data_IF_147734717150
#
_entry.id   IF_147734717150
#
_cell.length_a   1.000
_cell.length_b   1.000
_cell.length_c   1.000
_cell.angle_alpha   90.00
_cell.angle_beta   90.00
_cell.angle_gamma   90.00
#
_symmetry.space_group_name_H-M   'P 1'
#
loop_
_entity.id
_entity.type
_entity.pdbx_description
1 polymer ?
#
# COMPACT_ATOMS: atom_id res chain seq x y z
N UNK A 1 -52.70 -52.67 27.19
CA UNK A 1 -52.75 -51.65 26.31
C UNK A 1 -51.37 -52.05 25.05
N UNK A 2 -51.21 -52.93 24.57
CA UNK A 2 -51.66 -52.61 22.96
C UNK A 2 -50.76 -51.65 21.88
N UNK A 3 -49.72 -52.23 21.21
CA UNK A 3 -48.93 -51.31 20.04
C UNK A 3 -49.99 -50.44 19.23
N UNK A 4 -49.56 -49.93 18.49
CA UNK A 4 -50.13 -49.45 17.27
C UNK A 4 -49.31 -48.80 16.27
N UNK A 5 -48.60 -50.08 15.32
CA UNK A 5 -47.46 -49.57 13.84
C UNK A 5 -49.01 -49.20 13.02
N UNK A 6 -47.63 -48.18 12.44
CA UNK A 6 -48.16 -47.17 10.90
C UNK A 6 -47.18 -47.54 10.43
N UNK A 7 -47.93 -48.86 9.24
CA UNK A 7 -47.16 -49.27 7.83
C UNK A 7 -47.43 -47.69 7.36
N UNK A 8 -45.98 -47.35 6.42
CA UNK A 8 -46.25 -46.48 5.41
C UNK A 8 -45.66 -47.61 4.28
N UNK A 9 -45.95 -47.82 3.42
CA UNK A 9 -46.35 -48.48 2.28
C UNK A 9 -45.25 -47.76 1.38
N UNK A 10 -44.52 -47.87 0.61
CA UNK A 10 -43.62 -47.48 -0.96
C UNK A 10 -44.40 -47.95 -1.72
N UNK A 11 -44.53 -46.43 -2.50
CA UNK A 11 -45.13 -46.37 -3.76
C UNK A 11 -43.90 -46.87 -4.89
N UNK A 12 -44.23 -47.93 -5.49
CA UNK A 12 -42.99 -47.95 -6.81
C UNK A 12 -42.94 -47.02 -7.67
N UNK A 13 -41.91 -46.93 -9.11
CA UNK A 13 -42.11 -46.66 -9.73
C UNK A 13 -41.38 -45.18 -10.70
N UNK A 14 -39.91 -45.53 -10.94
CA UNK A 14 -39.43 -45.69 -12.00
C UNK A 14 -39.47 -44.16 -12.42
N UNK A 15 -37.69 -43.38 -12.94
CA UNK A 15 -37.02 -42.50 -13.96
C UNK A 15 -36.32 -41.47 -13.39
N UNK A 16 -35.51 -42.20 -12.70
CA UNK A 16 -34.13 -41.39 -12.77
C UNK A 16 -33.63 -41.04 -14.05
N UNK A 17 -34.18 -39.75 -15.14
CA UNK A 17 -33.28 -39.74 -16.34
C UNK A 17 -31.63 -39.45 -16.34
N UNK A 18 -30.94 -40.44 -17.18
CA UNK A 18 -29.76 -39.84 -16.67
C UNK A 18 -29.63 -38.66 -16.87
N UNK A 19 -29.98 -37.57 -17.48
CA UNK A 19 -29.63 -36.07 -17.55
C UNK A 19 -29.96 -35.49 -16.25
N UNK A 20 -30.45 -36.12 -15.29
CA UNK A 20 -31.05 -35.39 -14.16
C UNK A 20 -29.72 -35.67 -12.66
N UNK A 21 -29.48 -36.97 -12.97
CA UNK A 21 -27.95 -37.65 -12.34
C UNK A 21 -26.64 -37.05 -12.98
N UNK A 22 -26.42 -36.55 -14.04
CA UNK A 22 -25.73 -36.24 -14.54
C UNK A 22 -25.04 -34.66 -14.21
N UNK A 23 -26.17 -33.70 -14.33
CA UNK A 23 -26.19 -32.50 -13.39
C UNK A 23 -26.30 -32.42 -12.08
N UNK A 24 -26.61 -33.05 -11.33
CA UNK A 24 -26.22 -33.14 -9.98
C UNK A 24 -24.74 -33.47 -9.70
N UNK A 25 -24.02 -34.26 -10.50
CA UNK A 25 -22.75 -34.62 -10.64
C UNK A 25 -21.96 -33.97 -11.19
N UNK A 26 -22.33 -33.08 -11.79
CA UNK A 26 -21.38 -32.43 -12.09
C UNK A 26 -21.67 -30.54 -11.01
N UNK A 27 -22.75 -30.48 -11.07
CA UNK A 27 -22.32 -29.33 -9.81
C UNK A 27 -21.65 -29.53 -8.88
N UNK A 28 -22.24 -31.19 -8.67
CA UNK A 28 -21.47 -31.40 -7.07
C UNK A 28 -19.53 -31.25 -7.65
N UNK A 29 -18.85 -31.91 -8.66
CA UNK A 29 -17.33 -31.39 -9.32
C UNK A 29 -16.85 -30.15 -9.41
N UNK A 30 -18.29 -29.39 -10.22
CA UNK A 30 -18.12 -27.99 -10.13
C UNK A 30 -17.67 -27.50 -8.53
N UNK A 31 -18.08 -27.55 -7.45
CA UNK A 31 -18.61 -27.40 -6.19
C UNK A 31 -16.96 -27.66 -5.35
N UNK A 32 -16.27 -29.11 -5.31
CA UNK A 32 -15.84 -30.38 -5.30
C UNK A 32 -14.63 -29.45 -5.90
N UNK A 33 -14.22 -28.82 -6.92
CA UNK A 33 -13.38 -28.01 -7.65
C UNK A 33 -13.48 -27.04 -7.45
N UNK A 34 -14.03 -26.24 -7.42
CA UNK A 34 -14.06 -24.42 -5.95
C UNK A 34 -13.77 -24.83 -4.57
N UNK A 35 -13.89 -26.07 -3.93
CA UNK A 35 -13.50 -26.10 -2.39
C UNK A 35 -12.03 -26.25 -2.61
N UNK A 36 -11.77 -27.68 -3.75
CA UNK A 36 -10.05 -27.71 -3.71
C UNK A 36 -9.42 -26.50 -4.17
N UNK A 37 -9.41 -26.15 -4.93
CA UNK A 37 -9.03 -24.67 -5.72
C UNK A 37 -8.93 -23.65 -4.74
N UNK A 38 -9.87 -23.58 -3.81
CA UNK A 38 -9.80 -22.56 -2.24
C UNK A 38 -9.02 -23.33 -1.29
N UNK A 39 -8.62 -24.50 -1.25
CA UNK A 39 -8.01 -24.94 -0.17
C UNK A 39 -6.37 -25.49 -1.08
N UNK A 40 -6.00 -24.65 -1.40
CA UNK A 40 -4.94 -24.38 -2.41
C UNK A 40 -4.12 -23.08 -2.12
N UNK A 41 -4.98 -21.76 -2.14
CA UNK A 41 -5.08 -20.72 -1.91
C UNK A 41 -4.36 -20.52 -0.02
N UNK A 42 -5.12 -21.39 0.71
CA UNK A 42 -5.15 -21.43 2.00
C UNK A 42 -3.14 -22.02 2.86
N UNK A 43 -2.65 -22.07 1.49
CA UNK A 43 -1.59 -22.82 2.12
C UNK A 43 -0.32 -22.07 2.42
N UNK A 44 0.01 -22.20 3.77
CA UNK A 44 0.85 -21.57 4.53
C UNK A 44 2.17 -20.82 4.11
N UNK A 45 2.44 -21.97 3.38
CA UNK A 45 3.77 -21.49 2.70
C UNK A 45 3.78 -20.57 1.71
N UNK A 46 2.51 -21.02 0.26
CA UNK A 46 2.86 -19.89 -0.59
C UNK A 46 2.22 -18.26 0.12
N UNK A 47 1.39 -17.97 0.99
CA UNK A 47 0.91 -17.06 1.56
C UNK A 47 2.07 -16.71 2.50
N UNK A 48 2.83 -17.07 2.93
CA UNK A 48 3.98 -16.42 3.39
C UNK A 48 4.82 -15.62 2.10
N UNK A 49 5.23 -16.22 1.00
CA UNK A 49 5.80 -16.09 0.44
C UNK A 49 5.59 -15.14 -0.42
N UNK A 50 3.55 -14.90 -0.34
CA UNK A 50 2.85 -13.29 -0.90
C UNK A 50 3.09 -12.43 -0.24
N UNK A 51 2.98 -12.65 1.26
CA UNK A 51 3.12 -11.26 1.98
C UNK A 51 4.13 -10.87 2.14
N UNK A 52 5.41 -11.33 1.63
CA UNK A 52 6.80 -10.94 1.62
C UNK A 52 6.95 -10.25 0.36
N UNK A 53 6.35 -10.88 -0.96
CA UNK A 53 6.15 -9.96 -2.59
C UNK A 53 5.48 -9.11 -2.35
N UNK A 54 4.50 -9.22 -1.26
CA UNK A 54 3.87 -7.69 -1.28
C UNK A 54 4.23 -6.74 -0.67
N UNK A 55 5.19 -6.78 0.74
CA UNK A 55 5.99 -6.00 1.62
C UNK A 55 7.11 -5.57 0.09
N UNK A 56 8.02 -6.08 -0.33
CA UNK A 56 9.05 -5.65 -1.09
C UNK A 56 8.41 -4.58 -2.22
N UNK A 57 7.39 -5.26 -2.60
CA UNK A 57 6.45 -3.93 -3.93
C UNK A 57 5.84 -2.81 -3.61
N UNK A 58 5.67 -3.06 -1.94
CA UNK A 58 4.38 -2.24 -1.74
C UNK A 58 5.03 -1.25 -0.50
N UNK A 59 6.08 -1.75 0.00
CA UNK A 59 6.39 -0.99 0.91
C UNK A 59 8.33 -0.59 1.04
N UNK A 60 8.91 -1.17 -0.02
CA UNK A 60 10.53 -1.41 -0.29
C UNK A 60 10.49 -0.60 -1.61
N UNK A 61 9.62 -0.49 -2.61
CA UNK A 61 10.02 0.27 -3.75
C UNK A 61 10.44 -0.43 -4.64
N UNK A 62 10.49 -2.03 -4.75
CA UNK A 62 11.00 -2.95 -5.52
C UNK A 62 9.97 -3.63 -6.82
N UNK A 63 10.38 -2.70 -7.62
CA UNK A 63 9.75 -2.57 -8.98
C UNK A 63 9.66 -3.94 -9.82
N UNK A 64 10.61 -4.89 -9.17
CA UNK A 64 10.70 -6.33 -10.00
C UNK A 64 9.58 -7.02 -9.87
N UNK A 65 8.70 -6.94 -8.92
CA UNK A 65 7.98 -7.99 -8.33
C UNK A 65 6.61 -7.76 -8.83
N UNK A 66 6.39 -8.10 -9.91
CA UNK A 66 4.84 -8.18 -11.08
C UNK A 66 3.93 -8.97 -10.03
N UNK A 67 3.04 -9.03 -10.31
CA UNK A 67 1.37 -9.53 -10.39
C UNK A 67 1.60 -11.32 -11.25
N UNK A 68 2.15 -10.62 -12.16
CA UNK A 68 2.16 -12.54 -12.90
C UNK A 68 3.30 -13.12 -12.33
N UNK A 69 4.32 -12.47 -11.86
CA UNK A 69 5.62 -13.45 -10.99
C UNK A 69 5.06 -14.43 -9.70
N UNK A 70 4.32 -13.46 -8.57
CA UNK A 70 3.80 -13.60 -7.70
C UNK A 70 2.49 -14.90 -7.85
N UNK A 71 1.82 -14.96 -9.25
CA UNK A 71 1.21 -15.83 -9.71
C UNK A 71 2.16 -17.07 -10.22
N UNK A 72 2.73 -17.23 -10.44
CA UNK A 72 3.56 -18.07 -11.41
C UNK A 72 4.47 -18.96 -10.43
N UNK A 73 5.00 -18.27 -9.65
CA UNK A 73 5.82 -19.17 -8.53
C UNK A 73 4.73 -19.61 -7.35
N UNK A 74 3.90 -18.78 -6.86
CA UNK A 74 3.27 -19.41 -5.59
C UNK A 74 1.64 -19.93 -5.76
N UNK A 75 1.34 -19.38 -6.87
CA UNK A 75 -0.15 -20.35 -7.23
C UNK A 75 -0.25 -20.27 -8.98
N UNK A 76 0.72 -21.68 -9.06
CA UNK A 76 0.62 -22.11 -10.53
C UNK A 76 -0.67 -22.35 -11.03
N UNK A 77 -1.37 -23.04 -10.62
CA UNK A 77 -2.97 -23.68 -10.94
C UNK A 77 -3.79 -22.58 -10.34
N UNK A 78 -3.65 -21.66 -10.05
CA UNK A 78 -5.02 -20.60 -9.96
C UNK A 78 -4.79 -19.50 -11.26
N UNK A 79 -6.07 -19.58 -11.76
CA UNK A 79 -6.14 -18.65 -12.63
C UNK A 79 -5.87 -17.34 -12.47
N UNK A 80 -5.94 -16.23 -13.38
CA UNK A 80 -5.19 -14.66 -13.20
C UNK A 80 -6.53 -14.35 -12.48
N UNK A 81 -7.32 -14.44 -13.08
CA UNK A 81 -9.26 -14.08 -12.96
C UNK A 81 -9.52 -13.69 -11.34
N UNK A 82 -8.81 -15.30 -10.68
CA UNK A 82 -9.20 -15.72 -9.29
C UNK A 82 -8.60 -15.13 -8.44
N UNK A 83 -6.89 -15.06 -8.88
CA UNK A 83 -5.59 -14.25 -8.49
C UNK A 83 -5.59 -12.93 -7.87
N UNK A 84 -6.16 -11.99 -8.55
CA UNK A 84 -6.23 -10.99 -8.85
C UNK A 84 -7.08 -10.44 -7.88
N UNK A 85 -8.20 -10.66 -7.38
CA UNK A 85 -9.17 -10.37 -5.99
C UNK A 85 -8.63 -10.33 -5.03
N UNK A 86 -7.79 -12.00 -4.66
CA UNK A 86 -7.26 -12.28 -3.57
C UNK A 86 -6.00 -11.43 -3.24
N UNK A 87 -5.19 -11.17 -4.46
CA UNK A 87 -4.09 -10.21 -4.02
C UNK A 87 -4.45 -8.89 -3.31
N UNK A 88 -5.32 -8.59 -4.09
CA UNK A 88 -5.89 -7.01 -4.08
C UNK A 88 -6.35 -7.00 -2.31
N UNK A 89 -7.08 -8.17 -2.06
CA UNK A 89 -7.72 -8.11 -0.47
C UNK A 89 -6.38 -8.12 0.07
N UNK A 90 -5.26 -9.08 0.15
CA UNK A 90 -4.10 -9.28 0.89
C UNK A 90 -3.08 -8.40 0.86
N UNK A 91 -3.31 -7.43 -0.20
CA UNK A 91 -2.19 -6.01 -0.32
C UNK A 91 -3.28 -5.03 0.66
N UNK A 92 -4.62 -5.07 0.58
CA UNK A 92 -5.46 -4.39 1.10
C UNK A 92 -5.30 -4.07 3.27
N UNK A 93 -4.95 -5.35 3.43
CA UNK A 93 -4.74 -5.98 4.51
C UNK A 93 -3.46 -5.54 5.37
N UNK A 94 -2.36 -5.68 4.41
CA UNK A 94 -0.97 -5.20 4.57
C UNK A 94 -0.86 -3.64 5.02
N UNK A 95 -1.57 -3.16 3.73
CA UNK A 95 -1.57 -1.75 3.75
C UNK A 95 -1.99 -0.97 4.97
N UNK A 96 -3.72 -1.41 5.43
CA UNK A 96 -4.23 -1.39 6.87
C UNK A 96 -3.53 -1.24 7.56
N UNK A 97 -3.02 -2.39 8.34
CA UNK A 97 -1.87 -2.94 9.31
C UNK A 97 -0.76 -1.81 9.32
N UNK A 98 0.08 -1.56 8.12
CA UNK A 98 1.11 -0.93 8.19
C UNK A 98 0.78 0.32 8.24
N UNK A 99 -0.14 1.21 7.60
CA UNK A 99 -0.40 2.36 7.80
C UNK A 99 -0.86 2.94 9.10
N UNK A 100 -1.49 1.98 9.98
CA UNK A 100 -2.37 2.47 11.30
C UNK A 100 -1.26 2.36 12.17
N UNK A 101 0.23 1.73 11.59
CA UNK A 101 1.14 1.82 12.84
C UNK A 101 0.69 0.59 13.78
N UNK A 102 -0.10 -1.02 13.45
CA UNK A 102 -0.72 -1.67 14.25
C UNK A 102 -0.09 -2.59 15.22
N UNK A 103 0.05 -2.43 16.53
CA UNK A 103 0.39 -3.37 17.55
C UNK A 103 -0.38 -4.66 17.30
N UNK A 104 0.44 -5.38 18.09
CA UNK A 104 0.23 -6.68 18.14
C UNK A 104 -1.43 -7.01 18.73
N UNK A 105 -1.44 -6.37 20.06
CA UNK A 105 -3.02 -6.26 20.26
C UNK A 105 -4.10 -5.83 19.11
N UNK A 106 -4.18 -4.94 18.76
CA UNK A 106 -4.64 -4.33 17.45
C UNK A 106 -4.51 -5.03 16.49
N UNK A 107 -3.78 -5.76 16.03
CA UNK A 107 -3.58 -6.41 15.06
C UNK A 107 -4.25 -7.88 15.05
N UNK A 108 -4.43 -8.16 16.57
CA UNK A 108 -5.06 -9.63 16.90
C UNK A 108 -6.98 -9.04 16.90
N UNK A 109 -7.09 -8.30 17.10
CA UNK A 109 -8.19 -7.73 16.56
C UNK A 109 -9.00 -7.44 15.91
N UNK A 110 -8.25 -6.75 15.06
CA UNK A 110 -8.21 -6.51 13.77
C UNK A 110 -8.38 -7.80 12.79
N UNK A 111 -7.15 -8.32 13.05
CA UNK A 111 -7.33 -10.32 12.33
C UNK A 111 -8.65 -10.55 12.48
N UNK A 112 -9.01 -10.93 13.63
CA UNK A 112 -10.36 -11.68 14.57
C UNK A 112 -11.75 -10.70 13.95
N UNK A 113 -11.71 -9.71 13.38
CA UNK A 113 -12.94 -8.57 12.69
C UNK A 113 -12.74 -9.42 11.36
N UNK A 114 -11.48 -9.49 10.90
CA UNK A 114 -11.70 -10.18 9.39
C UNK A 114 -11.55 -11.42 8.49
N UNK A 115 -11.96 -12.20 9.64
CA UNK A 115 -12.06 -13.60 9.77
C UNK A 115 -13.86 -13.70 10.29
N UNK A 116 -14.00 -12.96 10.67
CA UNK A 116 -15.70 -12.82 10.78
C UNK A 116 -16.13 -12.21 10.08
N UNK A 117 -16.05 -11.42 8.56
CA UNK A 117 -16.78 -10.94 7.87
C UNK A 117 -17.02 -11.89 6.89
N UNK A 118 -17.91 -11.72 5.95
CA UNK A 118 -18.33 -12.69 4.79
C UNK A 118 -17.17 -12.34 3.62
N UNK A 119 -17.23 -13.61 3.23
CA UNK A 119 -15.39 -13.09 2.19
C UNK A 119 -14.25 -12.92 2.67
N UNK A 120 -14.29 -12.46 4.19
CA UNK A 120 -12.92 -12.44 5.05
C UNK A 120 -11.81 -13.36 4.92
N UNK A 121 -10.67 -12.86 5.79
CA UNK A 121 -9.77 -13.98 5.99
C UNK A 121 -10.29 -15.39 6.63
N UNK A 122 -9.59 -16.60 6.24
CA UNK A 122 -9.45 -17.69 7.38
C UNK A 122 -8.76 -17.64 8.42
N UNK A 123 -9.05 -18.27 9.53
CA UNK A 123 -8.32 -18.41 10.62
C UNK A 123 -6.61 -19.11 10.22
N UNK A 124 -6.96 -19.73 9.78
CA UNK A 124 -5.08 -19.86 9.13
C UNK A 124 -4.28 -18.58 8.53
N UNK A 125 -5.22 -18.23 7.51
CA UNK A 125 -4.26 -17.10 6.96
C UNK A 125 -3.90 -16.18 7.94
N UNK A 126 -4.97 -15.82 8.90
CA UNK A 126 -5.01 -14.83 10.31
C UNK A 126 -3.67 -14.99 10.85
N UNK A 127 -3.35 -16.17 11.27
CA UNK A 127 -1.93 -17.00 11.84
C UNK A 127 -0.99 -16.60 10.99
N UNK A 128 -0.89 -16.53 9.71
CA UNK A 128 0.10 -16.44 8.58
C UNK A 128 0.69 -14.88 8.67
N UNK A 129 -0.48 -14.14 8.48
CA UNK A 129 -0.57 -12.72 8.98
C UNK A 129 0.23 -11.97 10.22
N UNK A 130 -0.04 -12.74 10.94
CA UNK A 130 -0.13 -12.09 12.61
C UNK A 130 1.81 -12.74 12.44
N UNK A 131 2.10 -13.43 12.45
CA UNK A 131 3.61 -14.43 12.16
C UNK A 131 4.56 -13.07 11.26
N UNK A 132 4.02 -13.23 9.85
CA UNK A 132 4.64 -12.14 9.06
C UNK A 132 4.53 -10.58 10.01
N UNK A 133 3.45 -10.24 9.86
CA UNK A 133 4.05 -8.71 10.74
C UNK A 133 4.95 -8.87 11.87
N UNK A 134 4.53 -10.10 12.73
CA UNK A 134 5.88 -9.84 14.08
C UNK A 134 7.35 -9.75 13.51
N UNK A 135 7.13 -10.01 12.25
CA UNK A 135 8.95 -10.66 11.64
C UNK A 135 9.20 -9.03 10.70
N UNK A 136 7.92 -8.57 10.33
CA UNK A 136 8.29 -7.28 9.36
C UNK A 136 7.85 -6.01 9.98
N UNK A 137 7.37 -6.03 10.69
CA UNK A 137 7.02 -4.51 11.44
C UNK A 137 7.71 -3.18 11.59
N UNK A 138 9.41 -4.02 12.38
CA UNK A 138 10.37 -2.60 12.26
C UNK A 138 10.60 -2.41 10.75
N UNK A 139 11.25 -3.55 10.24
CA UNK A 139 11.41 -3.20 8.29
C UNK A 139 10.80 -2.06 7.48
N UNK A 140 9.15 -2.77 8.00
CA UNK A 140 7.95 -2.58 6.93
C UNK A 140 7.75 -0.54 7.54
N UNK A 141 7.88 -0.08 8.84
CA UNK A 141 7.67 1.19 9.43
C UNK A 141 9.20 1.99 9.15
N UNK A 142 10.23 1.63 9.48
CA UNK A 142 11.17 2.55 8.96
C UNK A 142 11.48 2.77 7.59
N UNK A 143 10.76 1.82 6.49
CA UNK A 143 10.58 2.05 5.41
C UNK A 143 9.80 3.01 4.57
N UNK A 144 8.69 3.06 5.51
CA UNK A 144 7.52 4.07 5.44
C UNK A 144 8.16 5.27 6.10
N UNK A 145 8.99 5.27 7.06
CA UNK A 145 9.44 6.26 7.59
C UNK A 145 10.50 7.58 6.82
N UNK A 146 11.07 6.49 6.12
CA UNK A 146 12.47 6.92 5.24
C UNK A 146 11.29 7.32 4.04
N UNK A 147 10.58 6.97 3.01
CA UNK A 147 9.61 7.52 2.30
C UNK A 147 8.95 8.31 2.43
N UNK A 148 8.57 9.02 3.82
CA UNK A 148 7.88 10.22 4.52
C UNK A 148 8.65 11.35 4.82
N UNK A 149 10.00 11.03 5.03
CA UNK A 149 11.20 12.16 4.63
C UNK A 149 11.33 12.39 4.20
N UNK A 150 11.22 13.90 3.78
CA UNK A 150 11.75 14.83 2.33
C UNK A 150 13.47 14.42 2.59
N UNK A 151 13.63 13.25 1.72
CA UNK A 151 15.06 12.84 1.46
C UNK A 151 15.85 14.50 1.34
N UNK A 152 15.53 15.51 0.31
CA UNK A 152 15.67 16.73 -0.45
C UNK A 152 15.42 17.68 0.91
N UNK A 153 16.37 17.84 1.57
CA UNK A 153 16.51 19.31 2.28
C UNK A 153 17.50 20.68 1.91
N UNK A 154 17.04 21.52 1.75
CA UNK A 154 17.62 23.02 2.13
C UNK A 154 18.52 23.08 3.08
N UNK A 155 20.06 22.54 2.99
CA UNK A 155 21.40 22.65 3.49
C UNK A 155 21.68 24.19 4.16
N UNK A 156 21.73 24.65 3.46
CA UNK A 156 22.41 26.19 3.72
C UNK A 156 21.65 27.47 2.50
N UNK A 157 21.60 28.49 3.08
CA UNK A 157 20.98 29.79 2.10
C UNK A 157 22.18 30.60 2.53
N UNK A 158 22.64 31.09 1.30
CA UNK A 158 23.87 32.12 1.03
C UNK A 158 23.25 33.38 0.30
N UNK A 159 23.38 34.60 0.62
CA UNK A 159 22.72 35.63 0.10
C UNK A 159 23.93 37.00 0.36
N UNK A 160 23.71 37.90 -1.22
CA UNK A 160 24.24 38.79 -0.86
C UNK A 160 23.86 39.94 -2.24
N UNK A 161 23.60 41.66 -1.40
CA UNK A 161 23.12 42.26 -2.56
C UNK A 161 24.41 42.87 -2.97
N UNK A 162 24.04 42.84 -4.68
CA UNK A 162 25.19 43.57 -5.61
C UNK A 162 24.27 44.98 -6.64
N UNK A 163 25.89 45.36 -6.93
CA UNK A 163 25.00 46.42 -7.43
C UNK A 163 25.65 45.92 -9.14
N UNK A 164 24.40 46.10 -10.26
CA UNK A 164 24.76 45.92 -11.45
C UNK A 164 25.31 47.34 -11.94
N UNK A 165 27.21 47.43 -12.42
CA UNK A 165 27.36 48.41 -13.47
C UNK A 165 26.95 48.11 -14.91
N UNK A 166 26.88 49.13 -15.86
CA UNK A 166 26.28 48.93 -16.81
C UNK A 166 27.51 49.64 -17.70
N UNK A 167 28.34 49.31 -18.84
CA UNK A 167 29.15 50.05 -19.00
C UNK A 167 29.15 51.01 -20.53
N UNK A 168 29.65 52.13 -20.34
CA UNK A 168 30.46 52.96 -21.64
C UNK A 168 29.92 53.99 -22.22
N UNK A 169 28.55 54.39 -22.30
CA UNK A 169 27.56 55.34 -22.63
C UNK A 169 26.68 55.98 -21.96
N UNK A 170 26.36 56.01 -20.82
CA UNK A 170 25.48 56.26 -20.09
C UNK A 170 25.72 56.18 -18.37
N UNK A 171 25.57 57.67 -17.94
CA UNK A 171 26.00 58.44 -16.58
C UNK A 171 25.18 57.30 -15.03
N UNK A 172 25.61 56.45 -15.02
CA UNK A 172 25.57 56.07 -13.40
C UNK A 172 23.82 55.19 -13.42
N UNK A 173 24.05 53.65 -13.91
CA UNK A 173 22.94 53.19 -13.16
C UNK A 173 23.38 52.08 -12.38
N UNK A 174 23.06 52.17 -10.96
CA UNK A 174 23.33 51.75 -10.08
C UNK A 174 22.46 50.61 -9.68
N UNK A 175 21.98 49.28 -10.34
CA UNK A 175 20.74 48.65 -9.90
C UNK A 175 20.98 47.78 -9.14
N UNK A 176 20.28 48.08 -7.91
CA UNK A 176 20.72 46.12 -7.18
C UNK A 176 19.70 45.50 -7.15
N UNK A 177 21.29 44.32 -7.00
CA UNK A 177 20.50 42.95 -7.30
C UNK A 177 20.78 41.76 -6.30
N UNK A 178 19.97 40.72 -6.10
CA UNK A 178 20.32 40.01 -4.86
C UNK A 178 20.69 38.64 -5.50
N UNK A 179 21.64 38.14 -5.28
CA UNK A 179 22.53 36.82 -5.61
C UNK A 179 21.96 35.68 -4.26
N UNK A 180 21.52 34.85 -4.54
CA UNK A 180 21.21 33.86 -3.49
C UNK A 180 21.62 32.43 -3.90
N UNK A 181 22.40 31.86 -2.94
CA UNK A 181 22.56 30.50 -3.50
C UNK A 181 22.03 29.61 -2.19
N UNK A 182 21.22 28.76 -2.35
CA UNK A 182 20.25 27.75 -2.08
C UNK A 182 21.55 26.43 -2.39
N UNK A 183 22.05 25.74 -1.10
CA UNK A 183 22.51 24.43 -0.79
C UNK A 183 21.32 23.71 -0.65
N UNK A 184 21.16 22.47 -1.98
CA UNK A 184 19.98 21.20 -1.71
C UNK A 184 20.83 19.91 -1.54
N UNK A 185 20.68 19.29 -0.90
CA UNK A 185 21.40 18.15 -0.52
C UNK A 185 20.46 17.00 0.21
N UNK A 186 20.40 15.51 0.03
CA UNK A 186 19.97 14.56 0.67
C UNK A 186 20.94 13.95 1.54
N UNK A 187 20.28 13.04 2.72
CA UNK A 187 21.17 12.76 3.76
C UNK A 187 21.94 11.81 2.94
N UNK A 188 23.56 12.21 3.18
CA UNK A 188 24.99 10.97 2.78
C UNK A 188 24.75 11.33 1.32
N UNK A 189 24.51 12.27 0.83
CA UNK A 189 25.06 12.72 -0.77
C UNK A 189 25.26 13.72 -1.27
N UNK A 190 26.03 13.84 -1.84
CA UNK A 190 26.98 15.33 -2.20
C UNK A 190 25.84 16.44 -2.63
N UNK A 191 25.50 17.54 -1.95
CA UNK A 191 24.79 18.51 -2.36
C UNK A 191 25.21 19.14 -3.54
N UNK A 192 23.99 19.70 -4.14
CA UNK A 192 23.91 20.51 -5.12
C UNK A 192 23.50 22.21 -4.85
N UNK A 193 24.22 23.27 -5.19
CA UNK A 193 24.40 24.37 -5.16
C UNK A 193 23.73 24.93 -6.22
N UNK A 194 22.31 25.95 -6.06
CA UNK A 194 21.96 26.94 -7.02
C UNK A 194 21.88 28.26 -7.15
N UNK A 195 22.50 28.95 -7.68
CA UNK A 195 22.56 30.11 -7.65
C UNK A 195 21.29 30.83 -8.63
N UNK A 196 20.90 31.74 -7.72
CA UNK A 196 19.30 32.47 -8.64
C UNK A 196 19.70 34.23 -7.91
N UNK A 197 19.38 34.87 -9.13
CA UNK A 197 19.46 36.14 -9.01
C UNK A 197 18.09 37.04 -9.24
N UNK A 198 17.71 37.88 -7.90
CA UNK A 198 16.44 38.26 -7.94
C UNK A 198 16.51 40.00 -7.91
N UNK A 199 15.42 40.85 -8.90
CA UNK A 199 15.70 41.77 -8.58
C UNK A 199 14.19 42.22 -7.22
N UNK A 200 14.40 43.56 -7.13
CA UNK A 200 13.39 43.81 -5.59
C UNK A 200 11.90 43.28 -5.79
N UNK A 201 11.01 43.36 -6.85
CA UNK A 201 10.00 42.74 -7.18
C UNK A 201 10.06 41.80 -6.88
N UNK A 202 10.71 40.86 -7.55
CA UNK A 202 10.96 39.15 -7.58
C UNK A 202 11.23 39.12 -5.62
N UNK A 203 12.06 39.72 -5.37
CA UNK A 203 12.42 39.27 -3.67
C UNK A 203 10.96 39.85 -3.02
N UNK A 204 10.30 40.84 -3.27
CA UNK A 204 9.58 41.13 -2.69
C UNK A 204 7.95 40.00 -3.03
N UNK A 205 8.08 39.67 -3.89
CA UNK A 205 6.49 38.71 -4.15
C UNK A 205 7.68 37.10 -3.74
N UNK A 206 8.55 36.58 -3.69
CA UNK A 206 9.13 35.48 -2.64
C UNK A 206 9.13 35.72 -1.37
N UNK A 207 8.89 36.65 -0.50
CA UNK A 207 8.95 36.80 0.64
C UNK A 207 7.07 37.10 0.73
N UNK A 208 6.19 37.46 0.37
CA UNK A 208 4.66 37.82 0.44
C UNK A 208 4.64 36.03 0.19
N UNK A 209 5.27 35.33 -0.49
CA UNK A 209 4.43 33.94 -0.82
C UNK A 209 4.87 33.26 0.29
N UNK A 210 6.47 33.72 1.43
CA UNK A 210 6.86 32.28 2.21
C UNK A 210 5.79 33.12 3.15
N UNK A 211 5.20 34.07 3.43
CA UNK A 211 4.26 34.99 4.67
C UNK A 211 3.36 34.16 4.03
N UNK A 212 2.57 33.41 3.27
CA UNK A 212 1.60 33.33 3.24
C UNK A 212 1.43 31.82 3.51
N UNK A 213 2.70 30.91 3.22
CA UNK A 213 3.21 29.55 3.60
C UNK A 213 3.05 29.23 5.43
N UNK A 214 3.62 30.73 5.68
CA UNK A 214 3.77 30.54 7.19
C UNK A 214 2.51 30.58 7.59
N UNK A 215 1.21 31.45 7.64
CA UNK A 215 0.34 31.84 7.86
C UNK A 215 -0.65 30.35 7.40
N UNK A 216 -0.38 29.57 6.86
CA UNK A 216 -0.93 28.45 6.54
C UNK A 216 -0.59 27.42 7.27
N UNK A 217 0.96 27.37 7.47
CA UNK A 217 1.73 26.26 8.88
C UNK A 217 0.49 26.48 10.16
N UNK A 218 0.50 28.00 10.73
CA UNK A 218 0.18 28.53 11.81
C UNK A 218 -1.74 27.97 11.76
N UNK A 219 -1.77 28.33 10.82
CA UNK A 219 -3.68 27.92 11.09
C UNK A 219 -4.27 26.06 11.14
N UNK A 220 -3.29 25.41 10.57
CA UNK A 220 -3.00 24.33 10.98
C UNK A 220 -2.24 23.70 12.31
N UNK A 221 -1.41 24.44 12.85
CA UNK A 221 -1.14 23.77 13.74
C UNK A 221 -1.52 24.59 14.92
N UNK A 222 -2.03 25.66 14.88
CA UNK A 222 -3.14 25.81 15.89
C UNK A 222 -4.86 26.48 15.66
N UNK A 223 -5.44 24.90 15.27
CA UNK A 223 -6.41 24.90 14.76
C UNK A 223 -7.39 25.94 16.09
N UNK A 224 -8.22 26.27 16.00
CA UNK A 224 -9.02 27.12 17.10
C UNK A 224 -10.12 26.28 17.66
#
# INVERSE_FOLDING_TARGET
>A
MQRVQSRFRPAGGAGTSPAFSAAIAFSWREAEQSVAMAGELESSKPLSGLLNGLAQSTFHRHSGITEELLRTQLYPDVPPEEFRPFLAKMRGILKSIAYADMDFNQLEAFLTAQTKKQGGITADQAVVISKFWKNHKTKIKESLINQSRWENSLKAMNWRVDLKSQSKHFEQINVPVAIVELELGKNGQESECLCLEFDEIKLSQILKKLTEVEESINTLTNPA
#
